data_IF_801875057859
#
_entry.id   IF_801875057859
#
_cell.length_a   1.000
_cell.length_b   1.000
_cell.length_c   1.000
_cell.angle_alpha   90.00
_cell.angle_beta   90.00
_cell.angle_gamma   90.00
#
_symmetry.space_group_name_H-M   'P 1'
#
loop_
_entity.id
_entity.type
_entity.pdbx_description
1 polymer ?
#
# COMPACT_ATOMS: atom_id res chain seq x y z
N UNK A 1 24.58 -51.73 -33.86
CA UNK A 1 24.36 -50.37 -32.97
C UNK A 1 22.45 -50.68 -32.26
N UNK A 2 22.46 -50.90 -31.00
CA UNK A 2 21.33 -51.03 -30.08
C UNK A 2 20.31 -50.13 -30.07
N UNK A 3 19.37 -49.99 -30.29
CA UNK A 3 18.40 -48.98 -30.73
C UNK A 3 17.05 -49.19 -29.56
N UNK A 4 17.37 -48.69 -28.49
CA UNK A 4 16.65 -48.87 -27.47
C UNK A 4 15.64 -48.24 -27.07
N UNK A 5 14.60 -48.81 -27.89
CA UNK A 5 13.49 -47.51 -27.95
C UNK A 5 12.43 -47.22 -26.83
N UNK A 6 12.60 -46.07 -26.58
CA UNK A 6 11.87 -45.18 -24.93
C UNK A 6 10.93 -45.38 -24.65
N UNK A 7 9.95 -46.46 -24.22
CA UNK A 7 8.86 -46.25 -24.22
C UNK A 7 8.06 -45.14 -23.01
N UNK A 8 7.57 -44.03 -24.18
CA UNK A 8 6.73 -43.11 -23.60
C UNK A 8 5.33 -43.75 -22.21
N UNK A 9 5.41 -43.85 -21.52
CA UNK A 9 5.08 -44.28 -20.09
C UNK A 9 3.50 -43.08 -20.22
N UNK A 10 2.18 -43.28 -20.90
CA UNK A 10 1.44 -42.45 -20.78
C UNK A 10 0.84 -41.85 -19.43
N UNK A 11 0.54 -40.76 -19.15
CA UNK A 11 -0.39 -40.61 -17.30
C UNK A 11 -1.37 -41.34 -17.81
N UNK A 12 -2.02 -41.45 -16.43
CA UNK A 12 -3.64 -42.57 -16.77
C UNK A 12 -4.71 -41.40 -16.42
N UNK A 13 -5.93 -41.84 -16.58
CA UNK A 13 -6.78 -40.97 -16.59
C UNK A 13 -7.37 -40.65 -15.04
N UNK A 14 -7.03 -41.29 -13.97
CA UNK A 14 -7.15 -41.62 -12.48
C UNK A 14 -6.13 -40.35 -11.84
N UNK A 15 -5.04 -40.41 -12.61
CA UNK A 15 -3.56 -39.88 -12.17
C UNK A 15 -3.71 -38.50 -12.51
N UNK A 16 -4.83 -38.10 -13.74
CA UNK A 16 -5.22 -36.47 -13.84
C UNK A 16 -6.15 -36.20 -13.11
N UNK A 17 -7.40 -37.23 -13.02
CA UNK A 17 -8.28 -36.84 -11.92
C UNK A 17 -8.29 -36.22 -10.39
N UNK A 18 -7.15 -37.04 -9.49
CA UNK A 18 -6.85 -36.86 -8.67
C UNK A 18 -6.05 -35.05 -8.64
N UNK A 19 -5.17 -34.89 -9.46
CA UNK A 19 -4.62 -34.28 -9.74
C UNK A 19 -5.47 -32.40 -9.71
N UNK A 20 -5.94 -32.72 -10.53
CA UNK A 20 -7.10 -31.49 -10.51
C UNK A 20 -8.44 -31.39 -9.29
N UNK A 21 -8.54 -32.87 -8.88
CA UNK A 21 -9.09 -32.58 -7.69
C UNK A 21 -8.27 -31.89 -6.33
N UNK A 22 -6.97 -32.10 -6.53
CA UNK A 22 -6.02 -31.46 -5.87
C UNK A 22 -5.82 -29.83 -5.61
N UNK A 23 -6.13 -29.81 -7.09
CA UNK A 23 -6.07 -27.91 -7.39
C UNK A 23 -7.00 -27.57 -7.25
N UNK A 24 -8.04 -27.99 -7.34
CA UNK A 24 -9.08 -27.97 -6.99
C UNK A 24 -9.55 -27.17 -5.17
N UNK A 25 -8.95 -28.30 -4.57
CA UNK A 25 -9.07 -27.65 -2.78
C UNK A 25 -7.85 -26.66 -2.47
N UNK A 26 -7.41 -26.92 -3.02
CA UNK A 26 -5.66 -25.82 -2.59
C UNK A 26 -6.40 -24.26 -3.04
N UNK A 27 -6.91 -24.32 -4.42
CA UNK A 27 -7.13 -22.92 -4.77
C UNK A 27 -8.35 -22.29 -4.20
N UNK A 28 -9.46 -22.89 -3.75
CA UNK A 28 -10.38 -22.48 -2.58
C UNK A 28 -9.71 -22.03 -1.52
N UNK A 29 -8.62 -22.45 -1.00
CA UNK A 29 -7.70 -22.39 0.59
C UNK A 29 -7.40 -20.96 -0.04
N UNK A 30 -6.37 -21.02 -1.20
CA UNK A 30 -5.48 -19.93 -1.42
C UNK A 30 -6.27 -18.38 -1.92
N UNK A 31 -7.44 -18.64 -2.82
CA UNK A 31 -8.49 -17.74 -2.43
C UNK A 31 -8.55 -16.52 -1.46
N UNK A 32 -9.47 -17.66 -0.07
CA UNK A 32 -9.50 -16.65 1.02
C UNK A 32 -7.60 -16.15 1.77
N UNK A 33 -6.87 -16.69 1.98
CA UNK A 33 -5.57 -16.36 1.91
C UNK A 33 -5.00 -15.01 1.51
N UNK A 34 -5.63 -15.12 0.07
CA UNK A 34 -4.88 -14.09 -0.61
C UNK A 34 -4.99 -12.94 -0.14
N UNK A 35 -6.66 -12.40 -0.23
CA UNK A 35 -6.82 -11.39 0.01
C UNK A 35 -6.40 -10.83 1.38
N UNK A 36 -6.50 -11.43 2.22
CA UNK A 36 -5.40 -10.85 3.37
C UNK A 36 -4.22 -10.57 3.32
N UNK A 37 -3.68 -10.93 2.23
CA UNK A 37 -2.45 -10.33 2.64
C UNK A 37 -2.11 -8.79 1.86
N UNK A 38 -3.01 -8.93 0.76
CA UNK A 38 -3.10 -7.61 -0.28
C UNK A 38 -3.61 -6.77 1.19
N UNK A 39 -4.05 -7.12 1.52
CA UNK A 39 -5.30 -5.93 2.75
C UNK A 39 -4.14 -5.41 3.35
N UNK A 40 -2.93 -6.18 3.83
CA UNK A 40 -1.83 -6.08 5.04
C UNK A 40 -0.59 -5.49 4.34
N UNK A 41 -0.28 -5.50 3.41
CA UNK A 41 0.56 -4.84 2.26
C UNK A 41 -0.20 -3.56 1.81
N UNK A 42 -1.51 -3.40 1.39
CA UNK A 42 -2.02 -2.11 1.20
C UNK A 42 -1.83 -0.53 2.36
N UNK A 43 -2.27 -1.93 3.84
CA UNK A 43 -1.65 -1.25 4.99
C UNK A 43 -0.29 -0.74 5.45
N UNK A 44 0.72 -1.82 5.41
CA UNK A 44 2.14 -1.40 5.55
C UNK A 44 2.15 -0.24 4.66
N UNK A 45 2.17 -0.11 3.16
CA UNK A 45 2.24 1.23 2.22
C UNK A 45 1.95 1.96 2.71
N UNK A 46 0.59 2.01 3.59
CA UNK A 46 -0.16 3.70 4.03
C UNK A 46 1.13 4.02 5.42
N UNK A 47 1.32 3.03 6.23
CA UNK A 47 2.51 3.17 7.30
C UNK A 47 3.52 3.70 6.58
N UNK A 48 4.35 3.49 5.53
CA UNK A 48 5.30 3.75 4.93
C UNK A 48 5.54 5.20 3.94
N UNK A 49 3.85 5.64 3.40
CA UNK A 49 4.29 6.82 3.25
C UNK A 49 3.77 7.66 4.06
N UNK A 50 3.05 7.75 5.46
CA UNK A 50 3.33 8.73 6.18
C UNK A 50 4.34 8.89 7.00
N UNK A 51 5.39 7.98 6.44
CA UNK A 51 6.64 8.27 7.32
C UNK A 51 7.40 9.43 6.72
N UNK A 52 7.36 9.25 4.81
CA UNK A 52 7.58 10.01 4.43
C UNK A 52 7.68 10.91 4.31
N UNK A 53 5.88 11.51 4.09
CA UNK A 53 5.26 12.23 4.81
C UNK A 53 5.79 13.51 6.06
N UNK A 54 6.16 12.72 6.98
CA UNK A 54 6.66 13.21 8.11
C UNK A 54 7.88 13.91 7.94
N UNK A 55 8.69 12.80 7.45
CA UNK A 55 10.14 13.15 7.53
C UNK A 55 10.26 14.83 6.68
N UNK A 56 9.10 15.19 5.62
CA UNK A 56 8.76 16.27 4.49
C UNK A 56 8.66 17.53 5.60
N UNK A 57 7.57 16.68 6.47
CA UNK A 57 6.85 17.73 7.62
C UNK A 57 8.61 18.25 8.42
N UNK A 58 8.88 17.57 8.64
CA UNK A 58 10.30 17.50 9.34
C UNK A 58 11.24 18.64 9.13
N UNK A 59 11.85 18.38 8.07
CA UNK A 59 12.62 19.30 7.69
C UNK A 59 12.31 20.34 7.16
N UNK A 60 11.12 20.98 6.51
CA UNK A 60 10.05 21.99 6.20
C UNK A 60 10.33 23.09 8.29
N UNK A 61 10.08 22.05 9.33
CA UNK A 61 10.38 22.45 10.75
C UNK A 61 11.28 22.82 10.66
N UNK A 62 12.65 22.24 10.06
CA UNK A 62 14.08 22.49 10.56
C UNK A 62 14.13 24.04 10.21
N UNK A 63 13.46 23.90 8.83
CA UNK A 63 14.12 25.39 7.72
C UNK A 63 13.11 26.67 8.53
N UNK A 64 11.84 26.33 8.74
CA UNK A 64 10.54 27.54 8.72
C UNK A 64 10.14 27.27 10.31
N UNK A 65 10.90 26.81 11.12
CA UNK A 65 10.50 26.57 12.79
C UNK A 65 9.02 26.80 13.15
N UNK A 66 8.19 26.09 11.92
CA UNK A 66 6.52 26.06 12.16
C UNK A 66 6.65 24.81 10.87
N UNK A 67 5.21 24.28 11.60
CA UNK A 67 4.78 23.42 10.64
C UNK A 67 4.17 24.06 9.39
N UNK A 68 3.56 23.54 8.26
CA UNK A 68 3.10 24.42 6.90
C UNK A 68 1.70 24.17 7.47
N UNK A 69 1.24 25.17 7.21
CA UNK A 69 -0.54 25.67 7.46
C UNK A 69 -1.21 25.16 6.22
N UNK A 70 -2.05 23.63 5.78
CA UNK A 70 -2.85 23.62 5.09
C UNK A 70 -3.92 23.99 5.36
N UNK A 71 -4.11 25.16 4.10
CA UNK A 71 -5.29 26.03 3.94
C UNK A 71 -6.40 25.28 3.15
N UNK A 72 -6.07 24.43 2.66
CA UNK A 72 -6.99 23.48 1.53
C UNK A 72 -7.23 22.48 1.76
N UNK A 73 -8.27 21.66 1.92
CA UNK A 73 -8.77 20.11 1.60
C UNK A 73 -9.25 20.35 0.27
N UNK A 74 -7.78 20.33 -0.31
CA UNK A 74 -7.81 20.20 -1.82
C UNK A 74 -8.67 19.12 -2.46
N UNK A 75 -9.67 18.57 -2.84
CA UNK A 75 -9.96 17.44 -3.21
C UNK A 75 -9.62 16.97 -4.73
N UNK A 76 -8.44 17.34 -4.80
CA UNK A 76 -8.02 16.71 -6.34
C UNK A 76 -7.07 15.31 -6.40
N UNK A 77 -7.36 14.63 -6.95
CA UNK A 77 -6.63 13.16 -7.37
C UNK A 77 -5.25 13.06 -8.03
N UNK A 78 -4.83 14.02 -7.21
CA UNK A 78 -3.31 14.62 -7.91
C UNK A 78 -1.97 14.07 -6.92
N UNK A 79 -1.03 13.21 -7.52
CA UNK A 79 0.36 13.11 -6.90
C UNK A 79 1.00 14.03 -6.66
N UNK A 80 0.44 15.36 -6.02
CA UNK A 80 1.24 16.78 -5.89
C UNK A 80 1.33 16.49 -4.52
N UNK A 81 2.36 17.11 -3.81
CA UNK A 81 2.51 17.44 -2.73
C UNK A 81 2.02 18.65 -1.63
N UNK A 82 1.64 19.54 -3.04
CA UNK A 82 0.29 20.83 -2.31
C UNK A 82 -0.46 20.20 -2.15
N UNK A 83 -1.15 19.40 -1.89
CA UNK A 83 -2.08 18.78 -1.27
C UNK A 83 -2.05 18.32 -0.34
N UNK A 84 -1.27 17.68 0.15
CA UNK A 84 -0.66 16.87 1.90
C UNK A 84 -0.29 17.90 2.54
N UNK A 85 0.76 18.36 2.28
CA UNK A 85 1.68 18.95 2.84
C UNK A 85 2.10 20.23 2.92
N UNK A 86 1.11 21.11 1.97
CA UNK A 86 1.55 22.38 1.52
C UNK A 86 2.55 23.01 1.27
N UNK A 87 3.21 23.82 1.70
CA UNK A 87 4.72 25.01 1.70
C UNK A 87 5.56 23.62 1.87
N UNK A 88 5.47 22.34 2.56
CA UNK A 88 6.21 21.69 2.51
C UNK A 88 6.43 20.68 1.29
N UNK A 89 6.06 21.42 0.40
CA UNK A 89 6.12 19.98 -1.44
C UNK A 89 7.87 19.97 -1.55
N UNK A 90 8.85 20.84 -1.02
CA UNK A 90 9.91 20.94 -1.54
C UNK A 90 10.57 20.11 -0.98
N UNK A 91 10.27 19.85 0.48
CA UNK A 91 11.25 19.00 1.08
C UNK A 91 10.88 17.31 0.99
N UNK A 92 9.52 17.17 0.08
CA UNK A 92 9.12 15.88 -0.31
C UNK A 92 9.74 15.29 -1.59
N UNK A 93 10.46 14.44 -1.42
CA UNK A 93 11.02 13.61 -2.81
C UNK A 93 10.22 12.59 -3.17
N UNK A 94 10.10 13.10 -5.01
CA UNK A 94 9.38 12.44 -5.65
C UNK A 94 7.82 12.74 -6.11
N UNK A 95 6.50 12.24 -6.19
CA UNK A 95 5.39 11.85 -6.17
C UNK A 95 4.82 11.91 -4.83
N UNK A 96 3.85 12.88 -4.62
CA UNK A 96 3.20 12.42 -3.33
C UNK A 96 2.62 10.83 -3.21
N UNK A 97 2.68 10.53 -2.18
CA UNK A 97 1.92 8.93 -2.04
C UNK A 97 0.56 9.10 -2.51
N UNK A 98 -0.20 8.02 -3.21
CA UNK A 98 -1.57 7.78 -3.59
C UNK A 98 -2.61 6.77 -2.96
N UNK A 99 -3.36 6.67 -2.10
CA UNK A 99 -4.05 5.49 -1.82
C UNK A 99 -3.99 4.11 -2.75
N UNK A 100 -3.53 3.09 -1.86
CA UNK A 100 -3.80 1.85 -2.87
C UNK A 100 -5.28 1.56 -3.77
N UNK A 101 -6.21 1.92 -2.86
CA UNK A 101 -7.42 1.46 -2.93
C UNK A 101 -8.03 2.68 -4.28
N UNK A 102 -8.37 3.89 -3.25
CA UNK A 102 -8.61 4.77 -4.34
C UNK A 102 -7.78 6.21 -4.33
N UNK A 103 -7.94 6.39 -5.59
CA UNK A 103 -7.05 7.39 -5.96
C UNK A 103 -7.61 8.42 -6.21
N UNK A 104 -8.94 8.48 -5.84
CA UNK A 104 -9.81 10.24 -5.89
C UNK A 104 -9.87 10.48 -4.38
N UNK A 105 -9.89 9.80 -3.30
CA UNK A 105 -9.91 10.55 -1.98
C UNK A 105 -8.74 10.64 -1.25
N UNK A 106 -8.20 11.65 -0.55
CA UNK A 106 -7.00 11.66 0.25
C UNK A 106 -7.53 11.05 1.46
N UNK A 107 -6.80 9.68 1.49
CA UNK A 107 -6.36 9.07 2.69
C UNK A 107 -5.70 9.40 4.07
N UNK A 108 -4.68 10.40 3.85
CA UNK A 108 -3.99 10.73 4.34
C UNK A 108 -4.16 12.26 4.55
N UNK A 109 -4.81 12.48 6.13
CA UNK A 109 -4.85 13.58 6.30
C UNK A 109 -3.97 14.64 7.72
N UNK A 110 -3.13 15.74 7.40
CA UNK A 110 -2.56 16.69 7.99
C UNK A 110 -3.00 17.63 8.71
N UNK A 111 -2.35 17.59 9.82
CA UNK A 111 -3.20 18.53 10.94
C UNK A 111 -2.47 19.63 10.57
N UNK A 112 -2.24 21.40 11.13
CA UNK A 112 -1.21 21.99 11.46
C UNK A 112 -0.55 21.68 12.74
N UNK A 113 -0.79 21.39 13.90
CA UNK A 113 -0.68 20.51 14.88
C UNK A 113 0.37 19.71 14.76
N UNK A 114 1.04 19.31 13.69
CA UNK A 114 1.87 18.78 13.44
C UNK A 114 1.24 16.81 13.40
N UNK A 115 0.27 16.86 13.18
CA UNK A 115 -0.67 15.28 13.18
C UNK A 115 -0.82 14.77 12.07
N UNK A 116 -0.42 13.65 11.15
CA UNK A 116 -0.58 13.26 10.16
C UNK A 116 -0.91 11.98 10.04
N UNK A 117 -2.59 11.50 9.82
CA UNK A 117 -2.77 10.44 9.87
C UNK A 117 -3.27 9.97 8.51
N UNK A 118 -3.18 8.30 8.65
CA UNK A 118 -3.65 7.92 7.23
C UNK A 118 -5.05 6.52 8.25
N UNK A 119 -5.86 6.73 7.11
CA UNK A 119 -7.39 6.00 7.60
C UNK A 119 -7.12 4.60 6.61
N UNK A 120 -6.92 3.33 7.42
CA UNK A 120 -6.55 1.93 7.61
C UNK A 120 -7.52 1.19 7.48
N UNK A 121 -8.94 1.64 6.51
CA UNK A 121 -9.94 0.97 6.29
C UNK A 121 -10.15 -0.79 5.98
N UNK A 122 -8.81 -1.73 6.18
CA UNK A 122 -8.88 -2.66 5.45
C UNK A 122 -8.73 -3.88 6.87
N UNK A 123 -7.84 -3.06 7.66
CA UNK A 123 -7.44 -4.41 8.59
C UNK A 123 -8.52 -3.62 10.38
N UNK A 124 -8.66 -2.27 10.49
CA UNK A 124 -9.08 -1.89 11.91
C UNK A 124 -9.98 -0.81 11.09
N UNK A 125 -11.17 -0.85 11.57
CA UNK A 125 -11.88 0.91 11.42
C UNK A 125 -11.01 2.11 11.82
N UNK A 126 -9.86 2.04 12.34
CA UNK A 126 -9.17 3.29 13.10
C UNK A 126 -8.50 3.85 11.91
N UNK A 127 -8.21 4.83 12.46
CA UNK A 127 -6.83 6.04 11.74
C UNK A 127 -5.46 5.54 12.58
N UNK A 128 -4.53 5.34 12.03
CA UNK A 128 -2.94 5.39 12.36
C UNK A 128 -3.10 6.82 11.94
N UNK A 129 -1.97 7.07 13.32
CA UNK A 129 -2.02 8.67 13.03
C UNK A 129 -0.28 8.95 13.55
N UNK A 130 0.57 9.47 13.25
CA UNK A 130 1.87 9.47 13.24
C UNK A 130 1.92 11.04 14.23
N UNK A 131 2.57 11.84 15.20
CA UNK A 131 2.65 12.83 15.48
C UNK A 131 3.72 13.61 15.31
N UNK A 132 4.35 14.57 14.81
CA UNK A 132 5.79 15.26 14.45
C UNK A 132 6.26 15.28 15.69
N UNK A 133 7.63 14.91 15.27
CA UNK A 133 8.57 15.03 16.56
C UNK A 133 9.05 16.44 16.71
N UNK A 134 9.12 16.93 17.93
CA UNK A 134 9.74 18.33 17.79
C UNK A 134 11.23 17.99 18.01
#
# INVERSE_FOLDING_TARGET
MRNDKYKLLGFTLVELLVVVAIIAVLSIIGMAAYGNVQKNARDAKRKGDIHIIRNALEEYYMDNKSYPITTEYSNTSTNDWTTIVGGAKYYASGKAPVDPINRESFHYIYYSIGKICARMLEIDEKSFCLKATQ
#
